data_IF_632972566278
#
_entry.id   IF_632972566278
#
_cell.length_a   1.000
_cell.length_b   1.000
_cell.length_c   1.000
_cell.angle_alpha   90.00
_cell.angle_beta   90.00
_cell.angle_gamma   90.00
#
_symmetry.space_group_name_H-M   'P 1'
#
loop_
_entity.id
_entity.type
_entity.pdbx_description
1 polymer ?
#
# COMPACT_ATOMS: atom_id res chain seq x y z
N UNK A 1 51.20 -31.41 -30.97
CA UNK A 1 51.08 -31.64 -29.66
C UNK A 1 50.98 -30.19 -29.10
N UNK A 2 50.47 -29.78 -27.76
CA UNK A 2 50.35 -28.99 -27.33
C UNK A 2 51.19 -27.45 -27.39
N UNK A 3 50.38 -26.49 -27.49
CA UNK A 3 50.63 -25.09 -27.59
C UNK A 3 49.16 -24.22 -27.21
N UNK A 4 49.28 -23.81 -25.61
CA UNK A 4 48.62 -22.96 -24.49
C UNK A 4 47.95 -21.89 -25.38
N UNK A 5 46.25 -21.71 -25.35
CA UNK A 5 45.77 -20.61 -25.37
C UNK A 5 45.51 -20.16 -23.89
N UNK A 6 46.19 -19.03 -23.76
CA UNK A 6 45.99 -18.58 -22.19
C UNK A 6 45.64 -17.64 -22.36
N UNK A 7 44.65 -17.29 -21.25
CA UNK A 7 43.78 -15.71 -21.26
C UNK A 7 43.23 -14.84 -22.41
N UNK A 8 41.92 -15.41 -22.22
CA UNK A 8 40.74 -14.48 -22.00
C UNK A 8 39.59 -14.95 -21.39
N UNK A 9 38.94 -14.46 -20.14
CA UNK A 9 38.62 -14.78 -19.38
C UNK A 9 38.86 -14.23 -17.93
N UNK A 10 38.82 -13.07 -18.12
CA UNK A 10 38.71 -12.19 -16.77
C UNK A 10 38.50 -10.71 -16.88
N UNK A 11 37.35 -10.37 -17.91
CA UNK A 11 36.28 -9.33 -17.58
C UNK A 11 35.15 -8.81 -17.47
N UNK A 12 34.01 -10.22 -17.17
CA UNK A 12 33.54 -10.55 -16.84
C UNK A 12 32.66 -10.65 -15.35
N UNK A 13 33.22 -10.29 -14.30
CA UNK A 13 32.61 -10.26 -13.17
C UNK A 13 33.24 -9.27 -11.82
N UNK A 14 33.39 -8.03 -12.74
CA UNK A 14 33.43 -6.51 -12.19
C UNK A 14 32.49 -5.54 -12.67
N UNK A 15 31.67 -6.21 -13.33
CA UNK A 15 30.25 -5.03 -13.77
C UNK A 15 29.17 -5.51 -13.19
N UNK A 16 28.90 -6.65 -12.46
CA UNK A 16 27.50 -6.96 -11.70
C UNK A 16 27.64 -6.15 -10.38
N UNK A 17 29.02 -5.86 -9.52
CA UNK A 17 28.60 -5.09 -8.18
C UNK A 17 28.77 -3.22 -8.45
N UNK A 18 29.14 -2.83 -9.59
CA UNK A 18 28.76 -1.25 -9.72
C UNK A 18 27.60 -0.36 -10.10
N UNK A 19 26.44 -1.56 -10.55
CA UNK A 19 25.36 -0.98 -10.12
C UNK A 19 24.67 -1.02 -9.29
N UNK A 20 24.87 -0.90 -8.35
CA UNK A 20 24.24 -0.97 -7.14
C UNK A 20 25.00 0.53 -6.20
N UNK A 21 25.38 1.05 -6.71
CA UNK A 21 25.97 3.01 -6.63
C UNK A 21 25.02 4.12 -7.12
N UNK A 22 24.03 3.90 -6.69
CA UNK A 22 22.74 5.43 -6.99
C UNK A 22 21.83 5.08 -5.70
N UNK A 23 22.22 6.27 -5.01
CA UNK A 23 21.50 6.74 -4.21
C UNK A 23 22.15 5.37 -2.71
N UNK A 24 23.43 5.82 -2.49
CA UNK A 24 24.19 6.48 -1.22
C UNK A 24 23.25 6.95 -0.53
N UNK A 25 21.85 7.17 -0.06
CA UNK A 25 21.97 7.54 1.44
C UNK A 25 22.93 7.48 2.33
N UNK A 26 23.72 8.57 2.10
CA UNK A 26 24.19 8.75 3.86
C UNK A 26 23.67 7.94 4.69
N UNK A 27 24.07 7.01 5.47
CA UNK A 27 23.37 6.54 6.74
C UNK A 27 24.19 7.65 7.64
N UNK A 28 23.72 9.05 7.63
CA UNK A 28 24.37 10.06 8.50
C UNK A 28 23.47 9.99 9.78
N UNK A 29 23.56 9.85 10.72
CA UNK A 29 23.45 9.89 12.07
C UNK A 29 21.79 9.08 12.52
N UNK A 30 21.98 8.06 13.15
CA UNK A 30 20.31 8.07 13.80
C UNK A 30 19.57 8.71 13.58
N UNK A 31 18.43 7.98 11.98
CA UNK A 31 17.29 8.98 12.14
C UNK A 31 16.47 8.73 13.25
N UNK A 32 15.92 9.99 13.94
CA UNK A 32 15.41 9.57 14.91
C UNK A 32 14.03 9.55 15.22
N UNK A 33 12.97 8.57 15.89
CA UNK A 33 11.67 8.75 15.98
C UNK A 33 11.03 9.57 15.37
N UNK A 34 10.20 9.95 13.92
CA UNK A 34 9.42 10.63 13.71
C UNK A 34 7.89 10.39 13.61
N UNK A 35 7.20 10.41 14.07
CA UNK A 35 5.80 10.44 13.87
C UNK A 35 4.89 11.13 13.11
N UNK A 36 5.43 12.74 13.36
CA UNK A 36 4.86 13.69 12.15
C UNK A 36 5.37 13.23 10.89
N UNK A 37 7.00 13.29 10.71
CA UNK A 37 7.15 12.99 9.42
C UNK A 37 6.63 11.77 8.72
N UNK A 38 6.79 10.72 8.89
CA UNK A 38 5.86 9.31 8.96
C UNK A 38 4.31 9.81 8.28
N UNK A 39 3.60 10.10 9.17
CA UNK A 39 2.63 11.33 9.26
C UNK A 39 2.19 12.04 7.61
N UNK A 40 2.96 12.94 7.41
CA UNK A 40 3.19 13.79 6.50
C UNK A 40 3.47 12.66 5.15
N UNK A 41 4.27 11.75 5.20
CA UNK A 41 5.10 11.05 4.32
C UNK A 41 3.82 10.57 3.64
N UNK A 42 3.18 9.90 4.23
CA UNK A 42 1.58 8.96 3.94
C UNK A 42 0.39 10.08 3.45
N UNK A 43 -0.10 10.95 3.89
CA UNK A 43 -0.50 12.31 3.45
C UNK A 43 0.12 12.65 1.71
N UNK A 44 1.14 12.73 1.61
CA UNK A 44 2.04 13.19 0.26
C UNK A 44 1.61 11.75 -0.70
N UNK A 45 1.50 10.66 0.16
CA UNK A 45 1.35 9.48 -1.02
C UNK A 45 -0.28 9.57 -1.41
N UNK A 46 -1.08 10.14 -0.19
CA UNK A 46 -2.63 9.66 -0.63
C UNK A 46 -2.90 11.27 -1.58
N UNK A 47 -2.37 12.49 -1.70
CA UNK A 47 -2.43 13.22 -2.52
C UNK A 47 -1.79 13.21 -3.97
N UNK A 48 -0.86 12.63 -4.07
CA UNK A 48 -0.03 12.20 -5.33
C UNK A 48 -0.80 11.71 -6.48
N UNK A 49 -1.24 9.94 -5.68
CA UNK A 49 -1.98 9.46 -6.61
C UNK A 49 -2.94 8.86 -6.29
N UNK A 50 -3.64 9.50 -5.27
CA UNK A 50 -5.43 9.18 -5.22
C UNK A 50 -5.80 10.39 -5.42
N UNK A 51 -5.96 11.52 -4.76
CA UNK A 51 -6.64 12.75 -5.05
C UNK A 51 -6.07 13.66 -6.44
N UNK A 52 -4.36 13.48 -6.77
CA UNK A 52 -4.04 14.01 -8.08
C UNK A 52 -4.16 13.02 -9.19
N UNK A 53 -4.16 11.39 -8.88
CA UNK A 53 -4.15 10.92 -9.72
C UNK A 53 -5.25 10.49 -10.18
N UNK A 54 -6.61 10.04 -9.33
CA UNK A 54 -7.63 9.87 -9.70
C UNK A 54 -8.71 11.04 -10.74
N UNK A 55 -8.44 11.82 -9.76
CA UNK A 55 -8.61 13.09 -10.65
C UNK A 55 -8.19 13.25 -12.58
N UNK A 56 -6.96 13.04 -12.13
CA UNK A 56 -6.39 13.27 -13.73
C UNK A 56 -6.73 12.30 -14.57
N UNK A 57 -7.09 10.77 -14.02
CA UNK A 57 -7.11 9.65 -14.70
C UNK A 57 -8.81 9.98 -15.40
N UNK A 58 -9.82 10.24 -14.06
CA UNK A 58 -11.03 10.47 -14.45
C UNK A 58 -11.01 11.80 -15.75
N UNK A 59 -10.50 12.52 -15.73
CA UNK A 59 -10.63 13.80 -16.67
C UNK A 59 -10.04 13.48 -17.70
N UNK A 60 -9.07 12.79 -18.29
CA UNK A 60 -7.97 12.51 -19.19
C UNK A 60 -8.84 11.49 -20.58
N UNK A 61 -8.95 11.92 -21.16
CA UNK A 61 -8.88 11.26 -22.90
C UNK A 61 -8.59 9.81 -22.77
N UNK A 62 -9.68 9.08 -22.99
CA UNK A 62 -9.26 7.30 -22.69
C UNK A 62 -7.47 6.87 -23.03
N UNK A 63 -7.57 7.80 -24.65
CA UNK A 63 -5.77 7.03 -25.15
C UNK A 63 -4.69 7.51 -24.49
N UNK A 64 -5.09 8.81 -23.04
CA UNK A 64 -3.69 8.87 -22.60
C UNK A 64 -3.79 8.80 -21.37
N UNK A 65 -4.78 7.62 -20.73
CA UNK A 65 -5.07 6.88 -19.49
C UNK A 65 -4.19 5.90 -19.71
N UNK A 66 -4.47 5.00 -21.50
CA UNK A 66 -3.51 3.81 -21.14
C UNK A 66 -2.12 3.77 -21.02
N UNK A 67 -1.44 5.30 -21.43
CA UNK A 67 0.18 5.38 -21.62
C UNK A 67 0.03 5.71 -19.90
N UNK A 68 -0.55 6.27 -19.17
CA UNK A 68 -0.20 6.26 -17.64
C UNK A 68 0.00 4.80 -16.67
N UNK A 69 -1.22 3.69 -17.46
CA UNK A 69 -1.10 2.92 -16.92
C UNK A 69 0.34 1.76 -16.49
N UNK A 70 0.68 2.17 -17.58
CA UNK A 70 2.50 1.18 -18.16
C UNK A 70 3.51 1.79 -17.03
N UNK A 71 3.17 2.98 -16.84
CA UNK A 71 4.56 3.39 -15.55
C UNK A 71 4.87 3.98 -14.59
N UNK A 72 3.63 3.27 -13.46
CA UNK A 72 3.36 3.67 -12.13
C UNK A 72 3.70 2.83 -11.40
N UNK A 73 4.58 2.45 -11.02
CA UNK A 73 5.35 1.17 -9.89
C UNK A 73 5.81 2.06 -8.72
N UNK A 74 4.63 1.72 -7.53
CA UNK A 74 5.22 1.96 -6.08
C UNK A 74 6.52 0.70 -5.36
N UNK A 75 6.89 1.13 -4.71
CA UNK A 75 8.21 0.33 -4.31
C UNK A 75 7.17 -0.59 -3.11
N UNK A 76 7.87 -2.15 -2.87
CA UNK A 76 7.04 -3.00 -2.12
C UNK A 76 6.87 -2.43 -0.50
N UNK A 77 7.96 -1.54 -0.44
CA UNK A 77 8.06 -1.34 0.85
C UNK A 77 7.79 0.45 1.23
N UNK A 78 6.85 0.90 1.54
CA UNK A 78 6.49 2.83 1.69
C UNK A 78 7.58 3.24 1.92
N UNK A 79 8.26 4.03 2.04
CA UNK A 79 9.64 4.90 1.81
C UNK A 79 9.76 5.40 3.28
N UNK A 80 8.11 5.59 3.50
CA UNK A 80 7.45 6.48 5.27
C UNK A 80 7.90 5.37 6.57
N UNK A 81 8.11 4.32 5.87
CA UNK A 81 8.24 3.56 7.52
C UNK A 81 10.11 3.57 7.67
N UNK A 82 11.09 4.56 7.01
CA UNK A 82 11.92 5.06 7.50
C UNK A 82 11.84 6.07 8.99
N UNK A 83 11.03 6.79 9.02
CA UNK A 83 10.60 7.78 9.66
C UNK A 83 9.97 7.06 11.02
N UNK A 84 9.64 5.91 11.33
CA UNK A 84 9.09 5.36 12.51
C UNK A 84 9.84 4.15 12.70
N UNK A 85 11.07 3.50 11.66
CA UNK A 85 11.43 2.53 11.90
C UNK A 85 12.45 2.16 13.27
N UNK A 86 12.90 3.03 13.95
CA UNK A 86 13.64 3.61 15.39
C UNK A 86 12.43 3.95 16.56
N UNK A 87 10.97 3.82 16.43
CA UNK A 87 9.98 4.09 17.31
C UNK A 87 9.78 2.81 18.02
N UNK A 88 9.06 3.14 18.98
CA UNK A 88 8.25 2.07 19.96
C UNK A 88 7.21 1.32 19.02
N UNK A 89 7.30 0.26 19.31
CA UNK A 89 6.61 -0.90 19.04
C UNK A 89 4.96 -0.26 18.90
N UNK A 90 5.16 0.97 19.71
CA UNK A 90 3.33 1.61 19.85
C UNK A 90 3.03 1.98 18.70
N UNK A 91 3.81 3.12 19.02
CA UNK A 91 4.10 4.51 17.77
C UNK A 91 3.98 3.50 16.68
N UNK A 92 5.24 2.45 16.02
CA UNK A 92 5.00 1.81 14.75
C UNK A 92 3.66 1.08 14.48
N UNK A 93 2.93 0.97 15.67
CA UNK A 93 1.73 0.19 14.95
C UNK A 93 0.50 1.43 14.83
N UNK A 94 0.76 2.45 15.32
CA UNK A 94 0.12 4.15 14.55
C UNK A 94 -0.34 3.76 13.70
N UNK A 95 0.63 3.42 12.19
CA UNK A 95 0.76 3.36 11.16
C UNK A 95 0.14 2.13 10.41
N UNK A 96 -0.32 1.12 11.29
CA UNK A 96 -0.61 -0.09 10.70
C UNK A 96 -1.67 0.13 9.41
N UNK A 97 -2.65 1.31 9.75
CA UNK A 97 -3.73 1.26 8.59
C UNK A 97 -3.46 2.42 7.33
N UNK A 98 -2.45 2.96 7.31
CA UNK A 98 -1.81 3.31 6.56
C UNK A 98 -1.05 2.88 5.61
N UNK A 99 -0.15 1.94 6.03
CA UNK A 99 0.63 0.75 5.51
C UNK A 99 -0.19 -0.40 4.85
N UNK A 100 -1.47 -0.68 5.18
CA UNK A 100 -2.28 -1.28 4.76
C UNK A 100 -3.36 -0.39 3.33
N UNK A 101 -3.36 0.78 3.65
CA UNK A 101 -4.15 1.34 2.34
C UNK A 101 -2.65 1.70 1.38
N UNK A 102 -1.47 2.13 1.57
CA UNK A 102 -0.70 1.76 0.62
C UNK A 102 -0.25 0.93 0.07
N UNK A 103 -0.44 -0.47 0.56
CA UNK A 103 -0.43 -1.65 -0.04
C UNK A 103 -1.71 -1.81 -0.57
N UNK A 104 -2.65 -1.76 -0.53
CA UNK A 104 -4.08 -1.36 -1.42
C UNK A 104 -3.71 -0.35 -2.67
N UNK A 105 -2.89 0.52 -2.53
CA UNK A 105 -3.00 1.42 -3.43
C UNK A 105 -1.87 1.10 -4.35
N UNK A 106 -0.90 0.56 -3.73
CA UNK A 106 -0.01 -0.23 -4.86
C UNK A 106 -0.41 -1.02 -5.86
N UNK A 107 -1.29 -2.41 -5.02
CA UNK A 107 -1.87 -3.53 -6.06
C UNK A 107 -2.76 -3.02 -7.05
N UNK A 108 -3.08 -1.46 -6.75
CA UNK A 108 -4.37 -1.10 -7.78
C UNK A 108 -3.21 -0.46 -8.97
N UNK A 109 -2.08 0.22 -8.32
CA UNK A 109 -1.54 1.19 -9.44
C UNK A 109 -0.82 0.26 -10.30
N UNK A 110 -0.44 -1.21 -9.86
CA UNK A 110 -0.17 -2.42 -11.15
C UNK A 110 -1.16 -2.97 -12.04
N UNK A 111 -2.36 -2.89 -11.64
CA UNK A 111 -3.07 -3.49 -12.32
C UNK A 111 -3.76 -3.21 -13.45
N UNK A 112 -3.08 -3.51 -14.63
CA UNK A 112 -3.96 -3.02 -16.12
C UNK A 112 -4.55 -3.11 -16.35
N UNK A 113 -5.79 -4.20 -15.53
CA UNK A 113 -7.35 -4.46 -15.81
C UNK A 113 -8.15 -2.96 -15.29
N UNK A 114 -7.65 -2.72 -14.28
CA UNK A 114 -8.14 -1.38 -13.90
C UNK A 114 -8.19 -0.32 -14.33
N UNK A 115 -7.17 -0.23 -15.35
CA UNK A 115 -7.06 1.22 -16.44
C UNK A 115 -8.19 1.07 -17.41
N UNK A 116 -8.61 0.04 -17.97
CA UNK A 116 -9.47 -0.37 -18.98
C UNK A 116 -11.35 -0.32 -18.33
N UNK A 117 -10.82 -0.12 -16.61
CA UNK A 117 -12.02 -0.16 -16.16
C UNK A 117 -12.47 1.78 -15.88
N UNK A 118 -11.16 2.50 -15.50
CA UNK A 118 -11.37 3.67 -15.45
C UNK A 118 -11.64 4.67 -17.05
N UNK A 119 -11.08 4.15 -17.74
CA UNK A 119 -11.80 4.50 -19.55
C UNK A 119 -13.12 4.39 -19.76
N UNK A 120 -13.82 3.15 -19.25
CA UNK A 120 -14.92 3.28 -19.07
C UNK A 120 -16.13 4.09 -18.26
N UNK A 121 -15.23 4.69 -17.36
CA UNK A 121 -16.15 5.96 -16.35
C UNK A 121 -16.09 6.98 -17.22
N UNK A 122 -15.41 7.48 -17.49
CA UNK A 122 -14.89 9.03 -18.40
C UNK A 122 -15.78 9.26 -19.52
N UNK A 123 -16.56 8.52 -20.57
CA UNK A 123 -17.34 8.80 -21.05
C UNK A 123 -19.29 9.24 -19.99
N UNK A 124 -19.54 8.40 -18.63
CA UNK A 124 -20.58 8.82 -17.78
C UNK A 124 -20.30 9.14 -17.06
N UNK A 125 -18.99 9.72 -16.12
CA UNK A 125 -18.81 10.65 -15.09
C UNK A 125 -19.31 12.16 -15.52
N UNK A 126 -19.97 12.57 -14.45
CA UNK A 126 -20.82 14.02 -14.51
C UNK A 126 -19.46 15.04 -13.93
N UNK A 127 -18.65 15.24 -15.16
CA UNK A 127 -17.91 16.26 -14.90
C UNK A 127 -17.79 17.72 -14.13
N UNK A 128 -19.20 18.01 -14.33
CA UNK A 128 -20.00 19.01 -13.36
C UNK A 128 -19.56 18.48 -11.61
N UNK A 129 -19.37 17.96 -11.41
CA UNK A 129 -19.36 17.24 -9.82
C UNK A 129 -17.67 17.08 -9.78
N UNK A 130 -17.67 16.11 -10.69
CA UNK A 130 -16.21 16.08 -10.28
C UNK A 130 -15.18 17.07 -10.50
N UNK A 131 -15.56 18.05 -11.11
CA UNK A 131 -14.65 19.48 -11.35
C UNK A 131 -15.01 19.92 -10.00
N UNK A 132 -15.90 20.13 -9.47
CA UNK A 132 -16.55 20.37 -7.60
C UNK A 132 -15.65 19.60 -6.93
N UNK A 133 -15.31 18.17 -6.81
CA UNK A 133 -14.53 17.90 -6.14
C UNK A 133 -12.87 18.16 -5.66
N UNK A 134 -12.83 19.36 -4.73
CA UNK A 134 -12.06 19.61 -4.11
C UNK A 134 -11.48 19.57 -2.91
N UNK A 135 -10.31 19.43 -2.84
CA UNK A 135 -9.72 18.73 -1.33
C UNK A 135 -8.92 19.82 -0.58
N UNK A 136 -9.25 20.53 0.51
CA UNK A 136 -8.38 21.71 1.17
C UNK A 136 -7.97 20.76 2.70
N UNK A 137 -6.00 21.00 2.40
CA UNK A 137 -5.51 19.96 3.62
C UNK A 137 -4.37 20.92 3.97
N UNK A 138 -4.20 20.41 5.43
CA UNK A 138 -2.97 21.26 6.23
C UNK A 138 -2.24 19.92 6.04
N UNK A 139 -0.63 20.34 5.47
CA UNK A 139 0.02 19.24 5.80
C UNK A 139 0.66 19.44 7.09
N UNK A 140 0.63 20.49 8.10
CA UNK A 140 1.74 20.25 9.25
C UNK A 140 0.82 19.20 9.85
N UNK A 141 1.45 17.55 10.61
CA UNK A 141 0.87 16.65 11.14
C UNK A 141 0.47 17.37 12.57
N UNK A 142 -0.59 17.30 12.60
CA UNK A 142 -0.97 17.66 14.29
C UNK A 142 -2.41 16.90 14.30
N UNK A 143 -3.23 16.51 15.36
CA UNK A 143 -4.42 16.26 15.70
C UNK A 143 -5.30 17.13 15.21
N UNK A 144 -5.56 18.17 15.42
CA UNK A 144 -6.36 18.97 14.40
C UNK A 144 -6.42 18.77 12.94
N UNK A 145 -5.38 19.31 12.73
CA UNK A 145 -5.15 18.40 11.31
C UNK A 145 -4.83 17.51 10.87
N UNK A 146 -5.09 16.13 11.72
CA UNK A 146 -5.88 14.92 11.07
C UNK A 146 -7.11 14.97 11.09
N UNK A 147 -7.53 15.54 12.14
CA UNK A 147 -9.04 15.26 11.65
C UNK A 147 -9.76 16.06 10.68
N UNK A 148 -9.08 17.51 10.72
CA UNK A 148 -9.06 17.95 9.41
C UNK A 148 -9.35 17.52 7.72
N UNK A 149 -8.34 16.76 7.85
CA UNK A 149 -7.67 15.93 6.50
C UNK A 149 -8.98 14.66 6.60
N UNK A 150 -8.89 14.01 7.45
CA UNK A 150 -9.61 12.98 7.54
C UNK A 150 -11.21 13.15 6.69
N UNK A 151 -11.71 14.74 7.72
CA UNK A 151 -13.12 14.87 7.17
C UNK A 151 -12.75 15.49 5.75
N UNK A 152 -12.00 15.92 5.33
CA UNK A 152 -12.05 16.41 4.04
C UNK A 152 -12.25 15.00 3.29
N UNK A 153 -10.77 14.32 2.93
CA UNK A 153 -10.73 13.14 2.32
C UNK A 153 -12.27 12.34 2.50
N UNK A 154 -13.10 12.06 3.59
CA UNK A 154 -14.40 11.72 3.48
C UNK A 154 -15.01 12.54 2.57
N UNK A 155 -15.33 13.70 2.69
CA UNK A 155 -16.06 14.59 1.47
C UNK A 155 -15.41 14.71 -0.10
N UNK A 156 -14.18 14.32 -0.01
CA UNK A 156 -13.84 14.34 -1.00
C UNK A 156 -13.82 12.70 -1.94
N UNK A 157 -14.30 11.51 -1.09
CA UNK A 157 -14.32 10.31 -1.68
C UNK A 157 -16.39 10.50 -1.72
N UNK A 158 -17.32 10.93 -0.95
CA UNK A 158 -18.65 10.96 -1.52
C UNK A 158 -18.63 11.72 -2.50
N UNK A 159 -17.85 12.63 -3.00
CA UNK A 159 -17.63 13.91 -3.95
C UNK A 159 -17.68 12.98 -5.52
N UNK A 160 -16.92 11.70 -5.33
CA UNK A 160 -16.20 11.27 -6.09
C UNK A 160 -17.27 10.15 -6.49
N UNK A 161 -18.08 9.65 -5.33
CA UNK A 161 -19.05 8.65 -5.87
C UNK A 161 -20.32 9.11 -6.25
N UNK A 162 -20.41 10.21 -6.03
CA UNK A 162 -21.46 11.34 -6.23
C UNK A 162 -21.30 11.46 -7.95
N UNK A 163 -19.87 11.60 -9.07
CA UNK A 163 -20.15 11.74 -9.97
C UNK A 163 -19.99 10.57 -10.73
N UNK A 164 -19.36 9.73 -10.23
CA UNK A 164 -19.84 8.28 -10.97
C UNK A 164 -21.10 7.72 -10.77
N UNK A 165 -22.04 8.24 -10.21
CA UNK A 165 -23.09 7.71 -9.47
C UNK A 165 -23.92 7.50 -10.69
N UNK A 166 -24.72 8.19 -11.65
CA UNK A 166 -24.83 8.18 -12.99
C UNK A 166 -24.84 7.21 -13.67
N UNK A 167 -23.25 6.31 -14.23
CA UNK A 167 -22.78 5.43 -14.87
C UNK A 167 -23.30 4.30 -14.53
N UNK A 168 -23.61 4.30 -15.96
CA UNK A 168 -24.87 2.43 -15.55
C UNK A 168 -24.50 1.93 -16.74
N UNK A 169 -24.31 0.61 -16.85
CA UNK A 169 -24.01 -0.28 -18.18
C UNK A 169 -22.63 -1.66 -17.52
N UNK A 170 -22.22 -2.44 -18.96
CA UNK A 170 -21.58 -3.29 -18.54
C UNK A 170 -19.48 -2.53 -18.47
N UNK A 171 -19.02 -3.15 -17.49
CA UNK A 171 -18.03 -2.72 -16.85
C UNK A 171 -17.57 -1.42 -15.98
N UNK A 172 -18.71 -0.77 -15.99
CA UNK A 172 -19.21 0.38 -15.09
C UNK A 172 -19.12 0.21 -13.36
N UNK A 173 -19.38 -1.42 -13.10
CA UNK A 173 -19.26 -1.77 -12.25
C UNK A 173 -18.18 -1.89 -11.02
N UNK A 174 -17.37 -2.51 -11.68
CA UNK A 174 -15.45 -2.72 -12.05
C UNK A 174 -15.03 -1.42 -11.06
N UNK A 175 -15.40 -0.51 -12.34
CA UNK A 175 -14.83 0.78 -11.88
C UNK A 175 -15.20 1.60 -11.23
N UNK A 176 -16.85 1.83 -10.49
CA UNK A 176 -17.08 2.31 -9.34
C UNK A 176 -16.95 1.81 -8.59
N UNK A 177 -16.18 0.64 -8.11
CA UNK A 177 -15.30 -0.18 -7.16
C UNK A 177 -13.90 0.14 -6.89
N UNK A 178 -14.11 0.32 -8.29
CA UNK A 178 -12.16 1.58 -8.40
C UNK A 178 -12.26 2.51 -7.33
N UNK A 179 -13.08 3.24 -7.92
CA UNK A 179 -13.61 5.11 -7.15
C UNK A 179 -13.79 4.35 -5.97
N UNK A 180 -14.81 3.85 -5.42
CA UNK A 180 -15.06 3.52 -3.78
C UNK A 180 -14.00 2.70 -3.07
N UNK A 181 -12.91 2.14 -3.71
CA UNK A 181 -12.06 1.36 -2.90
C UNK A 181 -10.29 2.69 -3.06
N UNK A 182 -10.53 3.53 -3.18
CA UNK A 182 -10.19 4.46 -3.97
C UNK A 182 -10.10 6.06 -2.67
N UNK A 183 -11.38 6.00 -2.25
CA UNK A 183 -11.94 6.56 -1.48
C UNK A 183 -11.70 6.41 0.16
N UNK A 184 -11.84 4.63 0.23
CA UNK A 184 -11.66 3.92 1.56
C UNK A 184 -9.70 4.37 1.38
N UNK A 185 -9.23 3.78 0.58
CA UNK A 185 -7.57 4.00 0.50
C UNK A 185 -7.09 5.35 1.10
N UNK A 186 -7.77 6.52 0.61
CA UNK A 186 -7.78 8.07 0.52
C UNK A 186 -7.66 8.16 2.19
N UNK A 187 -8.98 7.76 2.79
CA UNK A 187 -9.16 7.82 4.38
C UNK A 187 -8.19 7.01 5.13
N UNK A 188 -8.50 5.82 4.51
CA UNK A 188 -7.37 5.50 5.77
C UNK A 188 -5.48 6.20 5.53
N UNK A 189 -5.11 6.56 4.54
CA UNK A 189 -3.61 7.48 4.34
C UNK A 189 -3.98 8.57 5.21
N UNK A 190 -5.23 9.29 5.26
CA UNK A 190 -5.74 10.12 6.43
C UNK A 190 -5.65 9.99 7.68
N UNK A 191 -5.81 8.97 8.17
CA UNK A 191 -6.33 8.31 9.44
C UNK A 191 -5.77 8.78 10.41
N UNK A 192 -6.47 8.73 11.71
CA UNK A 192 -6.07 9.41 12.33
C UNK A 192 -4.54 8.18 13.24
N UNK A 193 -3.42 8.83 13.59
CA UNK A 193 -2.74 8.15 14.28
C UNK A 193 -2.76 8.50 16.15
N UNK A 194 -2.95 9.99 16.15
CA UNK A 194 -3.62 9.84 17.64
C UNK A 194 -4.58 9.60 17.99
N UNK A 195 -5.76 8.60 17.45
CA UNK A 195 -6.83 7.96 18.17
C UNK A 195 -6.22 6.91 18.41
N UNK A 196 -7.14 6.42 19.90
CA UNK A 196 -6.78 4.44 19.96
C UNK A 196 -7.35 3.97 18.50
N UNK A 197 -6.49 2.91 18.09
CA UNK A 197 -7.07 2.30 17.45
C UNK A 197 -8.51 1.71 17.95
N UNK A 198 -9.97 2.17 18.17
CA UNK A 198 -11.14 1.48 18.34
C UNK A 198 -10.77 -0.41 17.31
N UNK A 199 -10.59 -1.18 17.55
CA UNK A 199 -11.06 -2.20 16.93
C UNK A 199 -12.80 -2.03 16.04
N UNK A 200 -13.19 -2.46 15.13
CA UNK A 200 -14.57 -2.44 14.77
C UNK A 200 -14.94 -3.70 15.22
N UNK A 201 -14.25 -4.63 15.65
CA UNK A 201 -14.27 -5.74 16.52
C UNK A 201 -14.24 -5.55 17.94
N UNK A 202 -15.17 -4.29 18.73
CA UNK A 202 -15.08 -4.75 20.11
C UNK A 202 -15.91 -5.92 20.38
N UNK A 203 -14.73 -7.06 21.42
CA UNK A 203 -15.23 -7.66 22.16
C UNK A 203 -15.60 -7.25 23.44
N UNK A 204 -16.72 -7.10 23.57
CA UNK A 204 -17.58 -6.69 24.83
C UNK A 204 -17.01 -7.12 26.11
N UNK A 205 -16.26 -6.56 27.11
CA UNK A 205 -15.28 -7.01 28.12
C UNK A 205 -16.69 -7.34 29.15
N UNK A 206 -17.31 -8.10 29.17
CA UNK A 206 -18.04 -8.63 30.45
C UNK A 206 -16.94 -8.24 31.64
N UNK A 207 -17.01 -7.02 32.52
CA UNK A 207 -16.42 -6.92 33.66
C UNK A 207 -17.22 -8.16 34.44
N UNK A 208 -16.27 -9.37 34.93
CA UNK A 208 -16.64 -10.55 36.03
C UNK A 208 -16.08 -9.84 37.50
N UNK A 209 -16.27 -9.45 38.46
CA UNK A 209 -15.69 -9.82 39.29
C UNK A 209 -15.09 -11.13 39.65
N UNK A 210 -13.82 -11.03 40.24
CA UNK A 210 -13.33 -12.00 40.89
C UNK A 210 -13.61 -12.83 42.22
N UNK A 211 -14.17 -14.24 41.71
CA UNK A 211 -14.33 -15.29 43.15
C UNK A 211 -13.38 -16.57 42.50
N UNK A 212 -12.63 -16.35 44.24
CA UNK A 212 -11.67 -17.47 43.86
C UNK A 212 -12.10 -19.27 44.18
N UNK A 213 -10.64 -19.73 43.48
CA UNK A 213 -10.45 -20.98 44.07
C UNK A 213 -11.05 -22.31 42.94
N UNK A 214 -10.74 -22.91 41.75
CA UNK A 214 -9.81 -23.76 41.99
C UNK A 214 -9.29 -24.69 41.19
N UNK A 215 -8.37 -25.39 41.38
CA UNK A 215 -7.63 -25.77 40.76
C UNK A 215 -7.83 -27.22 39.94
N UNK A 216 -7.80 -27.58 38.64
CA UNK A 216 -7.49 -29.06 38.45
C UNK A 216 -7.15 -29.33 36.52
N UNK A 217 -6.08 -29.42 36.33
CA UNK A 217 -6.02 -30.37 34.53
C UNK A 217 -6.70 -30.61 33.79
N UNK A 218 -7.06 -30.36 32.53
CA UNK A 218 -6.15 -31.43 31.87
C UNK A 218 -6.45 -31.24 29.99
N UNK A 219 -5.59 -31.33 29.46
CA UNK A 219 -5.16 -32.03 28.00
C UNK A 219 -5.78 -31.01 27.16
N UNK A 220 -5.13 -30.63 26.57
CA UNK A 220 -4.67 -31.19 24.82
C UNK A 220 -3.88 -30.95 24.34
N UNK A 221 -3.09 -32.28 23.44
CA UNK A 221 -1.78 -32.80 23.09
C UNK A 221 -1.07 -31.73 21.79
N UNK A 222 0.10 -31.88 22.23
CA UNK A 222 0.92 -31.15 21.51
C UNK A 222 0.99 -31.45 19.45
N UNK A 223 0.52 -31.25 18.78
CA UNK A 223 0.56 -31.02 17.71
C UNK A 223 2.25 -31.17 16.74
N UNK A 224 2.61 -32.16 16.91
CA UNK A 224 3.67 -32.96 15.64
C UNK A 224 3.96 -32.63 14.92
N UNK A 225 4.73 -31.66 14.37
CA UNK A 225 5.11 -30.99 13.22
C UNK A 225 6.25 -32.23 12.08
N UNK A 226 5.61 -33.07 11.20
CA UNK A 226 6.24 -33.94 10.20
C UNK A 226 7.33 -33.24 8.92
N UNK A 227 7.99 -33.07 9.27
CA UNK A 227 9.16 -32.48 7.96
C UNK A 227 9.24 -34.03 7.08
N UNK A 228 8.66 -33.99 6.17
CA UNK A 228 8.69 -35.11 4.87
C UNK A 228 9.63 -34.15 3.80
N UNK A 229 10.91 -34.29 3.63
CA UNK A 229 11.66 -33.75 2.65
C UNK A 229 11.55 -34.36 1.44
N UNK A 230 11.18 -34.11 0.40
CA UNK A 230 10.39 -34.47 -0.98
C UNK A 230 11.58 -34.25 -1.66
N UNK A 231 12.55 -35.03 -1.74
CA UNK A 231 13.92 -35.31 -2.57
C UNK A 231 13.35 -36.61 -3.45
N UNK A 232 13.19 -36.88 -4.80
CA UNK A 232 12.71 -37.78 -5.82
C UNK A 232 12.74 -37.31 -7.26
N UNK A 233 13.90 -36.70 -7.63
CA UNK A 233 13.38 -36.34 -9.18
C UNK A 233 15.12 -36.08 -9.82
N UNK A 234 15.70 -36.73 -10.91
CA UNK A 234 15.41 -37.37 -11.48
C UNK A 234 16.45 -38.15 -12.17
N UNK A 235 16.30 -40.12 -12.19
CA UNK A 235 17.33 -40.52 -13.06
C UNK A 235 17.28 -40.41 -14.56
N UNK A 236 18.04 -40.08 -15.26
CA UNK A 236 18.19 -40.44 -16.27
C UNK A 236 19.48 -40.76 -16.75
N UNK A 237 19.49 -41.99 -17.18
CA UNK A 237 20.70 -42.73 -18.22
C UNK A 237 21.63 -41.60 -18.90
N UNK A 238 22.80 -42.89 -18.92
CA UNK A 238 24.34 -42.81 -19.83
C UNK A 238 24.08 -44.04 -19.80
N UNK A 239 23.70 -44.77 -20.91
CA UNK A 239 24.51 -45.90 -21.68
C UNK A 239 25.69 -44.91 -22.22
N UNK A 240 26.54 -45.62 -22.11
CA UNK A 240 27.87 -46.08 -22.94
C UNK A 240 29.20 -46.06 -22.02
#
# INVERSE_FOLDING_TARGET
>A
MAGSAMTVATVTLLLLVTLLEGHGVNADESQKCSVGDGTACYWSLAIKYVVRGLLAQLTMEPQHLKMLCEHIALPPLPECAQYYANCSQEEAALFSRQERAYQTLRTKLMDEEKCEELAVLNSCTNERILLGCRMRLVMVPTPESERTNFEAATNFSQCLDDAVKTCTGPGTLGAKSYVQLSGVTLTELFSKIHQPQVSPYGKRATTVAPTSASVSAQLFSSLTVIVATSLLSLSISSSC
#
